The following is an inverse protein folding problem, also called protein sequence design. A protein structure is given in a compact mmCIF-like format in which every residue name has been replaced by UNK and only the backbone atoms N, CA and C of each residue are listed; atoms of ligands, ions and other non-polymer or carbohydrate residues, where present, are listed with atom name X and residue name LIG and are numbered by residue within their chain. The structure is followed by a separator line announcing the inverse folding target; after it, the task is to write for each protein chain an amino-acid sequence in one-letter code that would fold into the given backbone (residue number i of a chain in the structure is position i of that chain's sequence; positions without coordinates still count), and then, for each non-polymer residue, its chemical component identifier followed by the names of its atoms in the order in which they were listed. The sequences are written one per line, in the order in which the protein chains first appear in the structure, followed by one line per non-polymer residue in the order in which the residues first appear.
data_IF_690103042430
#
_entry.id   IF_690103042430
#
_cell.length_a   1.000
_cell.length_b   1.000
_cell.length_c   1.000
_cell.angle_alpha   90.00
_cell.angle_beta   90.00
_cell.angle_gamma   90.00
#
_symmetry.space_group_name_H-M   'P 1'
#
loop_
_entity.id
_entity.type
_entity.pdbx_description
1 polymer ?
#
# COMPACT_ATOMS: atom_id res chain seq x y z
N UNK A 1 -15.10 -53.42 -10.35
CA UNK A 1 -14.65 -52.84 -8.93
C UNK A 1 -12.95 -52.05 -9.02
N UNK A 2 -12.80 -52.50 -10.19
CA UNK A 2 -11.48 -51.43 -10.18
C UNK A 2 -11.71 -49.54 -11.01
N UNK A 3 -12.36 -49.48 -11.97
CA UNK A 3 -12.88 -48.00 -11.73
C UNK A 3 -13.13 -47.37 -10.73
N UNK A 4 -14.07 -47.61 -10.01
CA UNK A 4 -14.25 -46.80 -8.78
C UNK A 4 -13.11 -46.86 -7.51
N UNK A 5 -12.46 -47.58 -7.32
CA UNK A 5 -11.28 -47.26 -7.13
C UNK A 5 -9.94 -46.18 -7.41
N UNK A 6 -10.20 -46.38 -8.52
CA UNK A 6 -9.02 -45.51 -9.63
C UNK A 6 -9.78 -44.03 -9.54
N UNK A 7 -11.15 -43.79 -9.27
CA UNK A 7 -11.86 -42.61 -9.33
C UNK A 7 -11.93 -42.39 -7.97
N UNK A 8 -11.94 -42.76 -6.81
CA UNK A 8 -11.95 -42.62 -4.96
C UNK A 8 -9.85 -42.25 -5.20
N UNK A 9 -9.36 -43.18 -5.98
CA UNK A 9 -8.24 -42.63 -5.01
C UNK A 9 -7.06 -41.65 -6.03
N UNK A 10 -7.76 -41.17 -7.53
CA UNK A 10 -7.40 -39.77 -7.48
C UNK A 10 -8.61 -38.48 -7.60
N UNK A 11 -9.52 -38.56 -6.48
CA UNK A 11 -10.23 -37.65 -5.98
C UNK A 11 -9.41 -37.39 -4.40
N UNK A 12 -9.34 -38.52 -4.17
CA UNK A 12 -8.39 -38.34 -2.90
C UNK A 12 -7.05 -37.77 -2.98
N UNK A 13 -6.19 -38.41 -4.02
CA UNK A 13 -4.70 -37.71 -4.57
C UNK A 13 -5.28 -35.94 -4.89
N UNK A 14 -6.33 -35.51 -5.38
CA UNK A 14 -6.49 -34.28 -5.74
C UNK A 14 -6.95 -33.37 -4.78
N UNK A 15 -7.72 -33.46 -3.61
CA UNK A 15 -8.09 -33.42 -2.16
C UNK A 15 -6.86 -33.02 -2.05
N UNK A 16 -5.38 -33.92 -1.49
CA UNK A 16 -4.57 -33.56 -0.51
C UNK A 16 -3.81 -32.44 -1.19
N UNK A 17 -3.75 -32.18 -3.09
CA UNK A 17 -2.84 -31.14 -3.61
C UNK A 17 -3.41 -30.09 -2.96
N UNK A 18 -5.12 -29.91 -3.13
CA UNK A 18 -5.52 -28.36 -3.12
C UNK A 18 -5.75 -28.25 -1.42
N UNK A 19 -5.37 -29.46 -0.77
CA UNK A 19 -4.92 -28.55 0.60
C UNK A 19 -3.55 -28.14 1.00
N UNK A 20 -2.81 -28.70 0.50
CA UNK A 20 -1.18 -28.16 0.34
C UNK A 20 -0.82 -26.83 -0.11
N UNK A 21 -1.68 -26.60 -1.13
CA UNK A 21 -2.25 -24.75 -1.41
C UNK A 21 -2.58 -23.96 -0.52
N UNK A 22 -3.08 -24.59 0.54
CA UNK A 22 -3.96 -23.40 1.51
C UNK A 22 -3.19 -23.39 2.63
N UNK A 23 -2.13 -24.12 2.66
CA UNK A 23 -1.13 -23.87 4.32
C UNK A 23 0.19 -22.94 3.74
N UNK A 24 0.30 -22.33 3.01
CA UNK A 24 1.36 -21.33 2.93
C UNK A 24 0.92 -19.91 3.21
N UNK A 25 1.03 -19.66 4.75
CA UNK A 25 0.45 -18.05 5.25
C UNK A 25 2.55 -17.75 5.74
N UNK A 26 3.05 -16.77 4.89
CA UNK A 26 4.30 -16.90 5.23
C UNK A 26 4.55 -15.37 6.09
N UNK A 27 3.37 -14.47 6.53
CA UNK A 27 3.19 -13.78 7.78
C UNK A 27 1.89 -14.16 8.76
N UNK A 28 2.29 -14.08 9.71
CA UNK A 28 1.50 -14.15 11.06
C UNK A 28 0.08 -12.82 10.40
N UNK A 29 -0.85 -13.09 10.77
CA UNK A 29 -2.38 -11.80 10.93
C UNK A 29 -1.84 -10.85 11.77
N UNK A 30 -2.38 -9.63 11.39
CA UNK A 30 -1.93 -8.43 12.54
C UNK A 30 -1.80 -8.47 13.54
N UNK A 31 -3.70 -9.37 14.01
CA UNK A 31 -3.83 -9.60 15.19
C UNK A 31 -3.67 -10.72 16.18
N UNK A 32 -2.56 -11.46 15.16
CA UNK A 32 -2.14 -12.50 16.29
C UNK A 32 -1.13 -12.26 17.38
N UNK A 33 -1.43 -12.83 18.20
CA UNK A 33 -0.22 -13.23 19.57
C UNK A 33 0.99 -13.19 19.26
N UNK A 34 1.58 -13.76 17.93
CA UNK A 34 2.40 -13.60 17.62
C UNK A 34 3.66 -12.68 17.66
N UNK A 35 2.86 -11.14 17.28
CA UNK A 35 3.65 -10.27 17.94
C UNK A 35 4.02 -9.59 19.25
N UNK A 36 3.17 -10.24 20.12
CA UNK A 36 3.17 -9.84 21.76
C UNK A 36 4.28 -11.16 22.03
N UNK A 37 4.53 -12.58 21.73
CA UNK A 37 5.54 -13.29 22.12
C UNK A 37 6.75 -13.17 21.66
N UNK A 38 6.91 -12.90 20.05
CA UNK A 38 8.14 -13.26 19.37
C UNK A 38 8.69 -11.69 19.12
N UNK A 39 8.36 -10.37 19.17
CA UNK A 39 9.03 -8.89 18.93
C UNK A 39 9.44 -8.95 20.41
N UNK A 40 10.70 -8.05 20.70
CA UNK A 40 11.04 -7.89 22.29
C UNK A 40 10.53 -6.59 22.32
N UNK A 41 9.87 -6.32 23.45
CA UNK A 41 9.27 -5.20 24.32
C UNK A 41 9.85 -4.02 23.53
N UNK A 42 11.07 -3.89 23.56
CA UNK A 42 12.04 -2.60 22.96
C UNK A 42 11.71 -1.93 21.95
N UNK A 43 11.44 -3.35 20.94
CA UNK A 43 11.55 -3.01 19.38
C UNK A 43 9.72 -2.54 19.24
N UNK A 44 9.14 -3.11 20.13
CA UNK A 44 7.88 -2.73 20.02
C UNK A 44 7.71 -1.29 20.69
N UNK A 45 7.86 -0.62 21.35
CA UNK A 45 7.85 0.82 21.69
C UNK A 45 8.67 1.48 20.62
N UNK A 46 9.60 1.10 20.25
CA UNK A 46 10.39 1.77 18.98
C UNK A 46 8.75 1.85 17.91
N UNK A 47 9.02 1.02 18.04
CA UNK A 47 7.39 1.06 16.66
C UNK A 47 6.66 2.02 16.91
N UNK A 48 5.79 1.84 18.03
CA UNK A 48 4.71 2.89 18.97
C UNK A 48 5.16 4.03 18.88
N UNK A 49 6.75 4.61 19.04
CA UNK A 49 7.57 5.67 19.34
C UNK A 49 7.58 6.05 18.16
N UNK A 50 7.92 5.50 16.56
CA UNK A 50 7.92 5.89 15.16
C UNK A 50 6.52 5.87 15.00
N UNK A 51 5.29 5.62 15.26
CA UNK A 51 3.94 5.70 14.89
C UNK A 51 3.42 6.97 15.80
N UNK A 52 3.94 7.12 16.68
CA UNK A 52 3.58 8.75 17.24
C UNK A 52 4.04 9.93 16.39
N UNK A 53 5.52 10.01 16.02
CA UNK A 53 6.37 11.06 15.65
C UNK A 53 5.33 10.80 13.86
N UNK A 54 4.82 9.85 13.86
CA UNK A 54 4.68 9.89 11.80
C UNK A 54 3.36 10.48 11.67
N UNK A 55 2.23 10.00 12.93
CA UNK A 55 1.24 10.30 13.04
C UNK A 55 0.59 11.74 12.66
N UNK A 56 1.32 12.43 13.62
CA UNK A 56 1.57 14.47 12.78
C UNK A 56 2.15 14.83 11.69
N UNK A 57 2.36 13.76 11.21
CA UNK A 57 3.20 14.35 9.84
C UNK A 57 2.19 14.32 8.68
N UNK A 58 2.44 15.40 7.75
CA UNK A 58 1.61 15.64 6.67
C UNK A 58 1.86 14.76 5.16
N UNK A 59 0.43 14.38 4.83
CA UNK A 59 0.63 13.56 3.57
C UNK A 59 1.01 14.56 2.50
N UNK A 60 2.67 14.81 2.24
CA UNK A 60 2.31 15.21 0.50
C UNK A 60 2.72 14.52 -0.47
N UNK A 61 1.88 14.75 -1.85
CA UNK A 61 2.01 14.47 -2.97
C UNK A 61 3.89 14.48 -3.15
N UNK A 62 4.26 14.03 -3.83
CA UNK A 62 5.27 14.35 -4.86
C UNK A 62 4.78 15.36 -5.93
N UNK A 63 5.78 16.34 -6.38
CA UNK A 63 5.71 17.12 -7.08
C UNK A 63 5.88 16.62 -8.54
N UNK A 64 5.30 16.62 -9.53
CA UNK A 64 5.35 16.10 -10.90
C UNK A 64 6.86 16.53 -11.34
N UNK A 65 7.03 17.81 -11.31
CA UNK A 65 8.24 18.42 -11.31
C UNK A 65 9.62 17.36 -10.94
N UNK A 66 9.67 17.08 -9.51
CA UNK A 66 10.46 16.18 -9.29
C UNK A 66 10.57 15.09 -10.40
N UNK A 67 9.72 14.26 -10.57
CA UNK A 67 9.77 13.13 -11.15
C UNK A 67 10.33 13.17 -12.88
N UNK A 68 9.83 14.51 -13.36
CA UNK A 68 10.24 15.11 -15.02
C UNK A 68 11.59 15.57 -14.67
N UNK A 69 12.40 15.77 -13.01
CA UNK A 69 13.45 16.62 -13.61
C UNK A 69 14.43 14.92 -14.14
N UNK A 70 14.17 13.82 -14.17
CA UNK A 70 15.16 12.68 -13.97
C UNK A 70 15.25 13.01 -15.66
N UNK A 71 14.40 13.52 -16.86
CA UNK A 71 14.59 13.35 -17.46
C UNK A 71 15.85 15.09 -18.61
N UNK A 72 15.80 15.50 -17.47
CA UNK A 72 16.88 16.59 -17.98
C UNK A 72 18.17 16.37 -17.12
N UNK A 73 18.22 15.81 -15.93
CA UNK A 73 19.42 15.45 -15.03
C UNK A 73 19.86 13.72 -14.96
N UNK A 74 18.60 13.16 -15.56
CA UNK A 74 19.39 12.05 -14.86
C UNK A 74 19.22 10.89 -13.79
N UNK A 75 19.18 12.09 -12.86
CA UNK A 75 19.13 11.58 -11.29
C UNK A 75 17.82 11.42 -10.55
N UNK A 76 17.73 9.98 -10.17
CA UNK A 76 16.57 9.85 -9.53
C UNK A 76 16.76 9.95 -7.75
N UNK A 77 17.55 10.29 -7.28
CA UNK A 77 17.75 10.08 -5.94
C UNK A 77 16.66 11.11 -5.13
N UNK A 78 16.27 12.23 -5.75
CA UNK A 78 15.48 13.05 -5.45
C UNK A 78 14.03 12.70 -4.92
N UNK A 79 13.51 12.08 -6.40
CA UNK A 79 12.59 11.44 -6.28
C UNK A 79 12.43 10.18 -5.62
N UNK A 80 13.36 9.38 -5.61
CA UNK A 80 13.43 7.97 -4.47
C UNK A 80 13.37 8.20 -3.00
N UNK A 81 14.14 9.30 -2.83
CA UNK A 81 13.91 10.03 -1.20
C UNK A 81 12.79 9.96 -0.59
N UNK A 82 11.83 11.24 -1.53
CA UNK A 82 10.42 11.41 -1.63
C UNK A 82 9.62 10.12 -1.53
N UNK A 83 9.85 9.21 -2.57
CA UNK A 83 8.93 8.71 -2.52
C UNK A 83 8.78 7.00 -1.13
N UNK A 84 9.86 7.12 -1.02
CA UNK A 84 10.93 6.18 0.40
C UNK A 84 9.79 6.54 1.54
N UNK A 85 10.29 8.01 1.53
CA UNK A 85 9.92 8.79 2.87
C UNK A 85 8.37 8.98 3.23
N UNK A 86 7.96 9.10 2.28
CA UNK A 86 6.00 8.42 1.89
C UNK A 86 5.72 6.92 2.77
N UNK A 87 6.80 6.52 2.40
CA UNK A 87 6.33 4.93 1.89
C UNK A 87 6.96 4.30 3.72
N UNK A 88 8.14 4.93 4.23
CA UNK A 88 8.83 5.00 5.39
C UNK A 88 7.77 5.08 6.48
N UNK A 89 6.98 6.65 6.68
CA UNK A 89 5.99 6.72 7.09
C UNK A 89 4.60 6.01 7.19
N UNK A 90 4.39 5.48 5.85
CA UNK A 90 3.19 4.40 6.28
C UNK A 90 3.06 3.21 7.21
N UNK A 91 4.72 2.45 6.71
CA UNK A 91 5.31 0.88 7.13
C UNK A 91 5.16 1.44 8.85
N UNK A 92 5.91 2.47 9.12
CA UNK A 92 6.04 2.83 11.08
C UNK A 92 4.26 2.84 11.31
N UNK A 93 3.47 3.74 10.99
CA UNK A 93 2.44 3.50 11.50
C UNK A 93 1.77 2.68 11.43
N UNK A 94 1.63 1.47 10.20
CA UNK A 94 0.90 0.57 10.27
C UNK A 94 1.73 -1.14 11.51
N UNK A 95 2.87 -0.68 11.23
CA UNK A 95 3.85 -1.59 12.43
C UNK A 95 3.26 -1.18 13.70
N UNK A 96 3.36 0.25 14.51
CA UNK A 96 2.86 0.93 15.17
C UNK A 96 1.24 0.24 16.14
N UNK A 97 0.51 0.24 14.77
CA UNK A 97 -0.84 -0.23 14.80
C UNK A 97 -0.74 -2.13 15.02
N UNK A 98 -0.16 -3.15 14.26
CA UNK A 98 0.17 -4.07 14.93
C UNK A 98 0.79 -4.43 16.46
N UNK A 99 1.91 -3.33 17.01
CA UNK A 99 2.28 -3.72 18.09
C UNK A 99 1.14 -3.22 18.79
N UNK A 100 0.50 -2.28 18.73
CA UNK A 100 -0.21 -1.88 20.10
C UNK A 100 -1.78 -2.47 20.07
N UNK A 101 -2.37 -2.69 18.63
CA UNK A 101 -3.45 -3.57 18.34
C UNK A 101 -4.61 -2.91 19.14
N UNK A 102 -4.65 -1.12 19.08
CA UNK A 102 -5.92 -0.77 19.67
C UNK A 102 -6.73 0.70 18.88
N UNK A 103 -6.22 0.16 17.44
CA UNK A 103 -6.85 0.79 16.62
C UNK A 103 -6.69 2.54 16.41
N UNK A 104 -5.62 2.93 17.05
CA UNK A 104 -5.03 4.46 17.34
C UNK A 104 -4.50 4.77 16.01
N UNK A 105 -3.48 4.06 15.31
CA UNK A 105 -3.06 4.55 14.11
C UNK A 105 -3.60 4.07 12.67
N UNK A 106 -5.04 3.57 12.44
CA UNK A 106 -6.10 3.37 11.46
C UNK A 106 -5.98 4.49 10.89
N UNK A 107 -6.61 5.73 11.32
CA UNK A 107 -7.01 6.57 10.62
C UNK A 107 -5.84 7.66 9.78
N UNK A 108 -4.48 7.76 9.92
CA UNK A 108 -3.90 8.53 9.73
C UNK A 108 -3.24 7.53 8.65
N UNK A 109 -3.21 5.83 8.85
CA UNK A 109 -2.42 5.14 7.97
C UNK A 109 -3.60 4.94 6.69
N UNK A 110 -4.90 5.02 6.93
CA UNK A 110 -6.09 5.00 6.10
C UNK A 110 -6.22 6.68 5.21
N UNK A 111 -5.62 7.41 5.79
CA UNK A 111 -5.52 8.76 4.76
C UNK A 111 -3.59 8.15 4.04
N UNK A 112 -3.19 7.67 4.84
CA UNK A 112 -2.06 7.77 3.55
C UNK A 112 -2.36 6.48 2.70
N UNK A 113 -3.12 5.46 2.59
CA UNK A 113 -2.93 4.85 1.77
C UNK A 113 -3.86 5.08 0.14
N UNK A 114 -4.58 6.27 0.66
CA UNK A 114 -4.91 7.03 -0.51
C UNK A 114 -4.27 8.05 -1.45
N UNK A 115 -3.54 8.54 -0.50
CA UNK A 115 -2.46 9.76 -0.54
C UNK A 115 -1.47 8.91 -1.28
N UNK A 116 -0.89 7.54 -1.35
CA UNK A 116 0.05 6.83 -2.39
C UNK A 116 -0.29 6.63 -3.36
N UNK A 117 -1.57 5.65 -3.39
CA UNK A 117 -2.48 5.63 -4.98
C UNK A 117 -1.43 6.50 -6.10
N UNK A 118 -1.76 7.92 -5.23
CA UNK A 118 -1.74 9.05 -6.75
C UNK A 118 0.02 9.03 -7.10
N UNK A 119 0.56 9.01 -5.87
CA UNK A 119 2.09 8.94 -6.17
C UNK A 119 2.90 8.44 -7.26
N UNK A 120 2.39 6.96 -7.00
CA UNK A 120 2.45 6.18 -8.46
C UNK A 120 2.57 6.24 -10.15
N UNK A 121 1.79 7.64 -10.15
CA UNK A 121 1.36 7.65 -11.29
C UNK A 121 1.38 9.06 -11.10
N UNK A 122 2.18 10.06 -12.47
CA UNK A 122 2.04 11.47 -12.49
C UNK A 122 0.81 12.03 -13.08
N UNK A 123 -0.36 12.90 -12.51
CA UNK A 123 -1.25 13.12 -13.01
C UNK A 123 -2.71 12.33 -12.85
N UNK A 124 -2.74 11.61 -11.58
CA UNK A 124 -4.01 10.76 -11.30
C UNK A 124 -4.22 11.49 -9.84
N UNK A 125 -5.79 12.32 -10.02
CA UNK A 125 -6.48 13.06 -9.19
C UNK A 125 -6.33 12.34 -8.22
N UNK A 126 -6.18 12.29 -6.65
CA UNK A 126 -7.03 12.20 -5.86
C UNK A 126 -8.04 11.16 -5.74
N UNK A 127 -8.13 9.76 -5.83
CA UNK A 127 -9.00 8.85 -5.36
C UNK A 127 -10.20 9.38 -4.84
N UNK A 128 -11.41 9.84 -5.30
CA UNK A 128 -12.35 10.31 -4.09
C UNK A 128 -12.81 12.23 -5.15
N UNK A 129 -12.32 12.50 -6.56
CA UNK A 129 -13.20 13.63 -7.08
C UNK A 129 -14.83 12.82 -7.80
N UNK A 130 -15.45 12.99 -7.49
CA UNK A 130 -17.12 12.25 -8.03
C UNK A 130 -16.87 12.77 -9.79
N UNK A 131 -16.10 14.20 -9.93
CA UNK A 131 -16.53 14.42 -11.55
C UNK A 131 -15.91 13.62 -12.54
N UNK A 132 -14.63 12.94 -12.07
CA UNK A 132 -14.02 12.11 -13.49
C UNK A 132 -14.34 10.44 -13.12
N UNK A 133 -15.67 10.42 -13.25
CA UNK A 133 -15.63 8.40 -13.23
C UNK A 133 -16.02 8.20 -14.73
N UNK A 134 -15.86 9.11 -15.32
CA UNK A 134 -15.30 8.86 -17.16
C UNK A 134 -14.67 8.54 -17.84
N UNK A 135 -13.46 8.88 -17.44
CA UNK A 135 -12.31 8.70 -18.34
C UNK A 135 -11.50 7.40 -18.43
N UNK A 136 -12.30 6.27 -18.04
CA UNK A 136 -11.57 5.38 -18.24
C UNK A 136 -11.11 4.24 -18.95
N UNK A 137 -11.04 5.19 -20.58
CA UNK A 137 -10.56 4.53 -21.34
C UNK A 137 -9.88 5.64 -22.60
N UNK A 138 -8.26 5.64 -22.42
CA UNK A 138 -7.50 5.80 -22.84
C UNK A 138 -6.21 4.74 -23.12
N UNK A 139 -5.59 4.60 -24.37
CA UNK A 139 -4.74 4.12 -24.33
C UNK A 139 -3.25 4.99 -24.51
N UNK A 140 -2.30 3.98 -24.29
CA UNK A 140 -1.17 4.65 -23.24
C UNK A 140 -0.37 5.65 -24.33
N UNK A 141 -0.67 6.03 -25.09
CA UNK A 141 0.12 7.46 -26.05
C UNK A 141 0.35 8.38 -25.61
N UNK A 142 -0.80 8.60 -25.05
CA UNK A 142 -1.68 10.41 -24.76
C UNK A 142 -1.00 10.88 -23.40
N UNK A 143 0.05 10.80 -23.29
CA UNK A 143 0.21 11.33 -21.59
C UNK A 143 0.42 12.86 -22.31
N UNK A 144 -0.53 13.49 -22.11
CA UNK A 144 -0.82 15.23 -22.40
C UNK A 144 -1.85 15.38 -20.97
N UNK A 145 -1.21 16.26 -20.03
CA UNK A 145 -2.47 16.55 -19.24
C UNK A 145 -3.55 17.79 -19.75
N UNK A 146 -4.64 17.19 -20.47
CA UNK A 146 -6.02 18.45 -20.69
C UNK A 146 -5.57 19.51 -19.61
N UNK A 147 -5.69 20.89 -20.01
CA UNK A 147 -5.81 22.37 -18.81
C UNK A 147 -6.68 22.46 -18.41
N UNK A 148 -7.90 21.47 -18.55
CA UNK A 148 -8.96 21.81 -17.85
C UNK A 148 -9.45 21.47 -16.34
N UNK A 149 -8.54 20.34 -15.72
CA UNK A 149 -8.55 19.84 -14.87
C UNK A 149 -8.01 21.03 -13.35
N UNK A 150 -7.19 22.22 -13.94
CA UNK A 150 -6.01 22.57 -12.69
C UNK A 150 -7.36 23.97 -12.22
N UNK A 151 -8.31 24.28 -12.20
CA UNK A 151 -8.91 25.14 -12.15
C UNK A 151 -10.29 25.17 -11.09
N UNK A 152 -10.61 23.40 -10.87
CA UNK A 152 -11.76 23.19 -9.86
C UNK A 152 -11.58 22.74 -8.22
N UNK A 153 -10.21 22.80 -8.18
CA UNK A 153 -9.75 22.38 -6.71
C UNK A 153 -9.29 23.05 -5.98
N UNK A 154 -9.57 24.73 -5.39
CA UNK A 154 -9.17 25.19 -4.30
C UNK A 154 -9.34 24.83 -3.27
N UNK A 155 -8.58 25.01 -2.27
CA UNK A 155 -8.11 24.66 -0.72
C UNK A 155 -9.43 24.69 -0.17
N UNK A 156 -9.86 23.61 0.77
CA UNK A 156 -10.52 23.88 1.94
C UNK A 156 -9.57 22.68 2.98
#
# INVERSE_FOLDING_TARGET
MTKKLIMILGLVLSSMLMKAQAFFVPFPKADDKYWQKQVPVAMRNDYIRLGNLYQKKPWNAIPAETFAEFRTNGNRTRYEEASFGIRKQFVCLVMAEIMQGRGRFLPSSRRAGRTMSTTGIPGLPPTGCRLCSSASRMPSSAMQPSKECSSACEPL
#
